data_IF_168825412040
#
_entry.id   IF_168825412040
#
_cell.length_a   1.000
_cell.length_b   1.000
_cell.length_c   1.000
_cell.angle_alpha   90.00
_cell.angle_beta   90.00
_cell.angle_gamma   90.00
#
_symmetry.space_group_name_H-M   'P 1'
#
loop_
_entity.id
_entity.type
_entity.pdbx_description
1 polymer ?
#
# COMPACT_ATOMS: atom_id res chain seq x y z
N UNK A 1 -3.13 -27.84 -10.45
CA UNK A 1 -2.37 -26.58 -9.64
C UNK A 1 -3.29 -25.10 -10.79
N UNK A 2 -4.84 -24.57 -10.75
CA UNK A 2 -4.71 -23.27 -11.75
C UNK A 2 -3.36 -22.39 -11.86
N UNK A 3 -3.83 -21.43 -12.34
CA UNK A 3 -2.83 -20.62 -13.10
C UNK A 3 -3.01 -19.68 -11.78
N UNK A 4 -2.07 -18.62 -11.58
CA UNK A 4 -1.67 -17.90 -10.55
C UNK A 4 -2.79 -16.40 -11.38
N UNK A 5 -3.79 -15.75 -10.93
CA UNK A 5 -4.59 -14.83 -11.46
C UNK A 5 -3.50 -13.25 -11.97
N UNK A 6 -2.43 -13.36 -11.10
CA UNK A 6 -1.63 -12.34 -11.13
C UNK A 6 0.16 -13.06 -11.26
N UNK A 7 0.56 -12.48 -12.06
CA UNK A 7 2.08 -12.63 -12.09
C UNK A 7 2.72 -12.13 -10.65
N UNK A 8 4.03 -12.80 -10.04
CA UNK A 8 4.86 -11.86 -8.78
C UNK A 8 5.08 -10.53 -9.03
N UNK A 9 5.09 -10.54 -10.38
CA UNK A 9 6.04 -8.61 -10.58
C UNK A 9 4.64 -7.46 -10.41
N UNK A 10 3.26 -8.50 -11.37
CA UNK A 10 2.28 -7.46 -11.14
C UNK A 10 2.04 -6.85 -9.24
N UNK A 11 1.84 -8.04 -8.70
CA UNK A 11 1.29 -8.32 -7.18
C UNK A 11 2.70 -7.47 -6.48
N UNK A 12 4.14 -7.38 -7.08
CA UNK A 12 4.79 -6.44 -6.41
C UNK A 12 4.60 -4.98 -6.75
N UNK A 13 4.28 -5.11 -7.98
CA UNK A 13 4.50 -3.68 -8.41
C UNK A 13 3.11 -2.73 -7.98
N UNK A 14 2.21 -4.12 -7.33
CA UNK A 14 0.60 -3.26 -6.55
C UNK A 14 1.34 -2.45 -5.45
N UNK A 15 2.06 -2.96 -4.70
CA UNK A 15 2.48 -2.77 -3.37
C UNK A 15 3.74 -1.53 -2.81
N UNK A 16 4.34 -1.98 -3.96
CA UNK A 16 6.14 -1.70 -4.22
C UNK A 16 6.12 -0.64 -5.13
N UNK A 17 7.09 0.76 -5.00
CA UNK A 17 7.55 1.30 -6.04
C UNK A 17 9.12 1.55 -6.17
N UNK A 18 9.54 0.99 -6.77
CA UNK A 18 11.37 1.11 -7.18
C UNK A 18 11.63 2.41 -8.04
N UNK A 19 12.71 2.98 -7.01
CA UNK A 19 13.27 3.74 -7.76
C UNK A 19 14.88 3.71 -7.47
N UNK A 20 15.32 2.82 -8.34
CA UNK A 20 16.92 2.43 -8.38
C UNK A 20 17.96 3.57 -7.44
N UNK A 21 18.33 2.94 -6.37
CA UNK A 21 18.69 1.39 -6.24
C UNK A 21 17.57 0.88 -5.06
N UNK A 22 16.86 1.55 -4.67
CA UNK A 22 15.93 1.21 -3.55
C UNK A 22 14.13 0.83 -3.92
N UNK A 23 14.02 -0.30 -3.80
CA UNK A 23 12.31 -0.32 -3.73
C UNK A 23 11.86 -0.14 -2.07
N UNK A 24 10.98 0.48 -1.93
CA UNK A 24 9.83 0.67 -0.90
C UNK A 24 8.33 0.04 -1.01
N UNK A 25 8.02 -0.11 0.18
CA UNK A 25 6.52 -0.15 0.40
C UNK A 25 5.96 1.44 -0.23
N UNK A 26 4.79 1.03 -0.80
CA UNK A 26 3.89 1.96 -0.98
C UNK A 26 2.85 2.47 0.10
N UNK A 27 2.89 4.18 0.16
CA UNK A 27 1.79 4.26 0.94
C UNK A 27 0.33 4.03 0.78
N UNK A 28 -0.19 4.33 -0.91
CA UNK A 28 -1.33 4.07 -1.75
C UNK A 28 -0.80 3.00 -2.44
N UNK A 29 -1.25 1.84 -2.52
CA UNK A 29 -1.31 0.75 -3.41
C UNK A 29 -2.20 0.93 -4.95
N UNK A 30 -1.39 0.68 -5.77
CA UNK A 30 -1.49 0.80 -7.02
C UNK A 30 -1.90 -0.02 -7.85
N UNK A 31 -3.56 -0.21 -8.28
CA UNK A 31 -4.11 -1.04 -8.81
C UNK A 31 -4.24 -1.32 -10.67
N UNK A 32 -3.06 -0.31 -10.88
CA UNK A 32 -3.20 -0.38 -12.36
C UNK A 32 -2.21 -1.71 -12.74
N UNK A 33 -1.34 -2.51 -12.27
CA UNK A 33 -0.81 -3.72 -12.50
C UNK A 33 -1.57 -4.99 -12.30
N UNK A 34 -3.11 -4.22 -11.62
CA UNK A 34 -4.34 -5.72 -11.55
C UNK A 34 -5.37 -5.17 -12.53
N UNK A 35 -5.26 -4.43 -13.55
CA UNK A 35 -6.52 -3.83 -14.33
C UNK A 35 -7.20 -2.58 -13.71
N UNK A 36 -6.44 -2.20 -12.53
CA UNK A 36 -7.36 -1.19 -11.99
C UNK A 36 -7.00 0.07 -11.93
N UNK A 37 -7.49 1.16 -11.21
CA UNK A 37 -7.37 2.79 -11.24
C UNK A 37 -5.87 2.49 -10.50
N UNK A 38 -5.09 3.28 -11.37
CA UNK A 38 -3.10 3.91 -10.95
C UNK A 38 -3.01 4.89 -9.76
N UNK A 39 -2.22 4.49 -8.82
CA UNK A 39 -2.58 5.32 -7.87
C UNK A 39 -1.84 6.45 -7.74
N UNK A 40 -1.61 7.44 -9.03
CA UNK A 40 -1.34 8.23 -9.19
C UNK A 40 -2.55 9.23 -9.43
N UNK A 41 -3.89 8.41 -10.08
CA UNK A 41 -4.98 9.18 -10.10
C UNK A 41 -6.01 9.63 -8.95
N UNK A 42 -5.59 8.93 -7.83
CA UNK A 42 -5.81 9.07 -6.63
C UNK A 42 -5.65 10.01 -6.03
N UNK A 43 -4.05 9.48 -6.02
CA UNK A 43 -3.26 10.75 -5.70
C UNK A 43 -3.83 12.74 -6.25
N UNK A 44 -3.97 12.22 -7.42
CA UNK A 44 -4.34 13.74 -8.10
C UNK A 44 -5.47 14.13 -7.34
N UNK A 45 -6.92 13.20 -7.53
CA UNK A 45 -7.97 13.22 -7.26
C UNK A 45 -7.76 13.91 -5.44
N UNK A 46 -7.10 13.26 -4.78
CA UNK A 46 -6.61 14.08 -3.44
C UNK A 46 -5.92 15.57 -3.19
N UNK A 47 -4.99 15.59 -3.83
CA UNK A 47 -4.89 16.92 -3.99
C UNK A 47 -5.62 17.89 -4.31
N UNK A 48 -6.43 17.35 -5.58
CA UNK A 48 -7.51 18.55 -6.48
C UNK A 48 -8.94 18.46 -5.04
N UNK A 49 -9.16 17.77 -4.17
CA UNK A 49 -10.04 17.62 -3.47
C UNK A 49 -10.26 19.08 -2.79
N UNK A 50 -8.57 19.85 -1.72
CA UNK A 50 -8.79 21.08 -1.06
C UNK A 50 -8.71 21.91 -2.01
N UNK A 51 -8.47 22.12 -3.51
CA UNK A 51 -8.69 23.00 -4.55
C UNK A 51 -10.22 23.79 -4.69
N UNK A 52 -11.21 22.10 -4.97
CA UNK A 52 -12.08 22.42 -5.40
C UNK A 52 -12.98 22.90 -4.32
N UNK A 53 -12.91 22.30 -2.69
CA UNK A 53 -13.75 22.82 -1.63
C UNK A 53 -13.03 24.30 -1.77
N UNK A 54 -12.03 24.79 -1.34
CA UNK A 54 -11.72 26.39 -1.46
C UNK A 54 -12.73 27.07 -2.38
N UNK A 55 -12.27 26.75 -3.47
CA UNK A 55 -13.35 27.70 -5.46
C UNK A 55 -15.04 27.60 -4.43
N UNK A 56 -15.14 26.47 -4.45
CA UNK A 56 -16.45 26.01 -3.81
C UNK A 56 -16.96 26.92 -2.42
N UNK A 57 -16.25 26.91 -1.73
CA UNK A 57 -16.39 27.90 -0.57
C UNK A 57 -16.55 29.09 -0.74
N UNK A 58 -15.25 29.68 -1.42
CA UNK A 58 -14.50 31.51 -1.43
C UNK A 58 -15.19 31.95 -2.52
N UNK A 59 -16.42 31.65 -2.86
CA UNK A 59 -17.00 32.65 -3.96
C UNK A 59 -18.10 33.98 -3.88
N UNK A 60 -18.50 34.41 -4.85
CA UNK A 60 -19.58 36.05 -4.11
C UNK A 60 -20.59 35.19 -3.80
N UNK A 61 -21.23 33.84 -4.47
CA UNK A 61 -22.65 33.33 -4.18
C UNK A 61 -22.19 33.17 -2.85
N UNK A 62 -21.03 31.95 -2.13
CA UNK A 62 -21.39 31.81 -0.72
C UNK A 62 -20.88 32.83 0.32
N UNK A 63 -20.31 33.89 -0.61
CA UNK A 63 -20.05 35.01 0.44
C UNK A 63 -21.19 35.82 0.79
N UNK A 64 -22.42 36.12 -0.19
CA UNK A 64 -23.57 36.64 -0.01
C UNK A 64 -24.44 36.18 0.82
N UNK A 65 -24.49 34.74 1.11
CA UNK A 65 -25.05 33.77 1.44
C UNK A 65 -24.57 33.97 3.33
N UNK A 66 -23.03 33.37 3.72
CA UNK A 66 -22.36 33.24 4.51
C UNK A 66 -21.86 34.33 5.29
N UNK A 67 -21.36 35.43 4.19
CA UNK A 67 -20.43 36.18 5.03
C UNK A 67 -19.00 35.72 5.08
N UNK A 68 -17.92 36.52 5.15
CA UNK A 68 -16.22 36.04 5.27
C UNK A 68 -16.28 34.93 6.23
N UNK A 69 -16.20 35.49 7.87
CA UNK A 69 -16.14 34.81 8.81
C UNK A 69 -16.49 33.32 8.23
N UNK A 70 -17.92 33.61 8.30
CA UNK A 70 -18.75 32.23 8.48
C UNK A 70 -17.60 30.94 7.48
N UNK A 71 -17.79 31.56 5.89
CA UNK A 71 -16.73 30.53 5.15
C UNK A 71 -15.96 30.27 5.15
N UNK A 72 -15.06 30.95 6.67
CA UNK A 72 -13.59 30.40 7.01
C UNK A 72 -14.00 29.43 8.11
N UNK A 73 -15.13 29.57 8.67
CA UNK A 73 -15.55 28.38 9.67
C UNK A 73 -15.94 27.10 8.81
N UNK A 74 -16.67 27.74 7.82
CA UNK A 74 -16.59 26.15 6.97
C UNK A 74 -15.85 25.55 6.36
N UNK A 75 -14.76 26.18 5.78
CA UNK A 75 -13.63 25.82 5.52
C UNK A 75 -12.87 24.89 6.11
N UNK A 76 -12.35 25.30 7.69
CA UNK A 76 -11.91 24.31 8.45
C UNK A 76 -12.47 23.04 8.95
N UNK A 77 -14.21 23.29 8.88
CA UNK A 77 -14.70 22.09 8.72
C UNK A 77 -14.54 21.32 8.14
N UNK A 78 -15.02 21.50 6.81
CA UNK A 78 -15.14 21.11 5.61
C UNK A 78 -13.73 20.20 5.44
N UNK A 79 -12.39 20.86 5.70
CA UNK A 79 -11.36 20.74 5.37
C UNK A 79 -10.74 19.13 6.31
N UNK A 80 -11.38 19.10 7.75
CA UNK A 80 -11.04 18.13 8.33
C UNK A 80 -11.81 16.77 8.07
N UNK A 81 -13.45 17.20 7.14
CA UNK A 81 -13.65 15.78 6.74
C UNK A 81 -13.36 15.41 5.54
N UNK A 82 -12.92 16.13 4.77
CA UNK A 82 -11.87 15.36 3.78
C UNK A 82 -10.68 15.01 3.50
N UNK A 83 -9.91 15.45 5.07
CA UNK A 83 -8.33 14.32 5.61
C UNK A 83 -9.11 12.62 6.36
N UNK A 84 -10.48 12.85 6.70
CA UNK A 84 -11.16 11.59 7.33
C UNK A 84 -11.32 10.59 6.15
N UNK A 85 -11.81 11.58 4.92
CA UNK A 85 -12.34 11.08 3.89
C UNK A 85 -11.09 10.10 2.95
N UNK A 86 -9.71 11.27 3.09
CA UNK A 86 -8.60 10.67 2.40
C UNK A 86 -8.31 9.36 2.47
N UNK A 87 -8.18 9.36 4.47
CA UNK A 87 -7.64 8.16 4.99
C UNK A 87 -8.53 6.61 5.49
N UNK A 88 -9.60 7.34 4.96
CA UNK A 88 -10.84 6.26 4.35
C UNK A 88 -10.83 5.81 3.09
N UNK A 89 -10.67 6.28 2.10
CA UNK A 89 -10.64 6.11 0.64
C UNK A 89 -9.08 5.17 0.72
N UNK A 90 -8.04 5.62 1.68
CA UNK A 90 -6.51 5.15 0.80
C UNK A 90 -6.65 3.78 2.03
N UNK A 91 -7.39 3.03 3.13
CA UNK A 91 -7.42 2.06 3.49
C UNK A 91 -8.30 1.49 2.77
N UNK A 92 -9.59 1.79 1.78
CA UNK A 92 -10.22 0.82 1.39
C UNK A 92 -9.36 0.19 0.13
N UNK A 93 -9.15 1.24 -0.68
CA UNK A 93 -7.82 1.02 -2.08
C UNK A 93 -6.85 -0.09 -1.60
N UNK A 94 -6.14 0.16 -0.05
CA UNK A 94 -4.94 -0.89 0.35
C UNK A 94 -5.70 -2.38 0.53
N UNK A 95 -6.94 -2.33 1.37
CA UNK A 95 -7.46 -3.64 1.89
C UNK A 95 -7.84 -4.22 0.22
N UNK A 96 -8.51 -3.41 -1.03
CA UNK A 96 -8.90 -4.21 -1.84
C UNK A 96 -7.68 -4.98 -2.43
N UNK A 97 -6.70 -4.12 -2.90
CA UNK A 97 -5.65 -4.86 -3.35
C UNK A 97 -4.91 -5.68 -2.36
N UNK A 98 -4.58 -5.54 -1.55
CA UNK A 98 -4.37 -7.31 -0.07
C UNK A 98 -5.45 -8.05 -0.97
N UNK A 99 -6.64 -7.94 -1.15
CA UNK A 99 -7.48 -8.86 -1.27
C UNK A 99 -7.54 -9.47 -2.53
N UNK A 100 -7.35 -8.47 -3.41
CA UNK A 100 -7.24 -9.05 -4.65
C UNK A 100 -5.89 -9.96 -5.34
N UNK A 101 -4.93 -9.90 -4.66
CA UNK A 101 -3.74 -10.35 -4.71
C UNK A 101 -3.44 -11.51 -3.50
N UNK A 102 -4.42 -11.58 -2.57
CA UNK A 102 -4.37 -12.69 -1.65
C UNK A 102 -3.84 -14.26 -2.15
N UNK A 103 -4.84 -14.43 -3.18
CA UNK A 103 -5.00 -15.76 -3.65
C UNK A 103 -3.47 -16.10 -4.53
N UNK A 104 -3.15 -15.22 -5.54
CA UNK A 104 -2.05 -15.26 -6.69
C UNK A 104 -0.56 -15.35 -5.19
N UNK A 105 -0.95 -14.64 -4.41
CA UNK A 105 0.39 -14.53 -2.49
C UNK A 105 0.22 -16.09 -2.60
N UNK A 106 -1.02 -16.60 -1.75
CA UNK A 106 -0.47 -17.82 -2.04
C UNK A 106 -0.05 -18.77 -2.35
N UNK A 107 -0.71 -18.99 -3.97
CA UNK A 107 0.12 -19.56 -4.68
C UNK A 107 1.90 -19.70 -4.28
N UNK A 108 2.29 -18.62 -4.53
CA UNK A 108 3.72 -18.41 -4.60
C UNK A 108 4.59 -18.36 -3.44
N UNK A 109 3.58 -17.95 -1.90
CA UNK A 109 4.01 -18.16 -0.40
C UNK A 109 3.01 -18.76 0.19
N UNK A 110 3.17 -19.67 0.54
CA UNK A 110 1.73 -20.83 0.90
C UNK A 110 1.89 -20.25 2.35
N UNK A 111 3.14 -19.77 3.37
CA UNK A 111 2.76 -19.63 4.81
C UNK A 111 3.47 -18.46 5.07
N UNK A 112 3.34 -17.59 4.01
CA UNK A 112 3.65 -16.29 4.29
C UNK A 112 2.60 -15.09 4.14
N UNK A 113 2.43 -14.84 5.52
CA UNK A 113 1.07 -13.58 5.44
C UNK A 113 1.52 -11.96 5.20
N UNK A 114 1.06 -11.94 3.67
CA UNK A 114 1.56 -10.66 3.54
C UNK A 114 1.55 -9.59 4.36
N UNK A 115 0.31 -9.47 5.31
CA UNK A 115 0.32 -8.65 5.97
C UNK A 115 1.58 -8.59 6.47
N UNK A 116 2.39 -9.45 7.39
CA UNK A 116 3.52 -9.34 8.00
C UNK A 116 4.87 -8.67 7.62
N UNK A 117 4.95 -8.36 5.71
CA UNK A 117 5.60 -7.99 5.27
C UNK A 117 5.36 -6.49 4.75
N UNK A 118 4.06 -6.19 5.10
CA UNK A 118 3.26 -4.68 4.60
C UNK A 118 3.63 -4.32 5.83
N UNK A 119 3.81 -4.97 7.45
CA UNK A 119 3.38 -4.13 8.68
C UNK A 119 4.58 -2.99 8.67
N UNK A 120 4.49 -1.48 8.78
CA UNK A 120 5.23 -0.59 9.33
C UNK A 120 5.86 -1.40 10.71
N UNK A 121 5.22 -2.29 11.86
CA UNK A 121 5.75 -2.58 13.09
C UNK A 121 6.90 -3.66 12.98
N UNK A 122 7.30 -4.04 14.26
CA UNK A 122 8.00 -5.14 14.12
C UNK A 122 7.12 -6.35 13.54
N UNK A 123 7.93 -7.21 12.44
CA UNK A 123 7.88 -8.00 11.61
C UNK A 123 9.14 -9.00 11.72
N UNK A 124 8.53 -10.15 11.15
CA UNK A 124 10.22 -11.32 10.90
C UNK A 124 10.31 -10.94 9.55
N UNK A 125 9.39 -10.52 8.86
CA UNK A 125 10.01 -9.69 7.51
C UNK A 125 9.81 -8.42 6.80
N UNK A 126 10.70 -7.55 7.97
CA UNK A 126 10.85 -6.22 7.96
C UNK A 126 11.64 -5.88 7.27
N UNK A 127 12.90 -6.65 6.79
CA UNK A 127 14.01 -6.67 6.07
C UNK A 127 13.23 -7.21 4.38
N UNK A 128 12.10 -7.31 3.90
CA UNK A 128 11.29 -8.07 2.55
C UNK A 128 12.10 -6.46 1.20
N UNK A 129 12.22 -5.28 1.08
CA UNK A 129 11.91 -4.72 0.52
C UNK A 129 13.18 -4.32 0.44
N UNK A 130 14.26 -5.05 1.06
CA UNK A 130 15.93 -5.20 1.25
C UNK A 130 15.92 -5.70 0.29
N UNK A 131 15.44 -7.00 0.53
CA UNK A 131 15.49 -8.08 -0.15
C UNK A 131 15.24 -8.15 -2.03
N UNK A 132 13.76 -7.59 -1.95
CA UNK A 132 13.22 -7.47 -3.27
C UNK A 132 13.85 -6.40 -3.44
N UNK A 133 14.62 -5.29 -3.71
CA UNK A 133 15.36 -3.99 -3.67
C UNK A 133 16.68 -4.91 -4.51
N UNK A 134 17.37 -5.76 -3.86
CA UNK A 134 18.72 -6.58 -4.25
C UNK A 134 18.19 -7.50 -5.77
N UNK A 135 16.98 -8.05 -5.78
CA UNK A 135 16.41 -8.61 -6.44
C UNK A 135 16.14 -7.89 -8.10
N UNK A 136 15.76 -6.91 -8.06
CA UNK A 136 15.36 -5.45 -9.14
C UNK A 136 16.54 -5.33 -9.37
N UNK A 137 17.97 -5.11 -8.27
CA UNK A 137 19.08 -4.67 -8.74
C UNK A 137 19.93 -5.28 -9.65
N UNK A 138 19.51 -6.84 -9.38
CA UNK A 138 20.57 -7.74 -10.16
C UNK A 138 19.50 -8.18 -11.76
N UNK A 139 18.64 -7.57 -11.63
CA UNK A 139 17.69 -7.99 -13.13
C UNK A 139 16.67 -8.58 -12.51
N UNK A 140 16.41 -10.07 -11.88
CA UNK A 140 16.29 -10.95 -11.35
C UNK A 140 14.40 -10.71 -12.15
N UNK A 141 14.04 -11.89 -12.40
CA UNK A 141 12.28 -11.82 -12.92
C UNK A 141 11.45 -13.09 -12.65
N UNK A 142 10.51 -13.56 -13.43
CA UNK A 142 9.88 -14.89 -12.69
C UNK A 142 10.64 -15.59 -12.03
N UNK A 143 10.46 -16.59 -12.57
CA UNK A 143 11.19 -17.43 -11.47
C UNK A 143 12.58 -17.49 -10.32
N UNK A 144 13.09 -16.74 -11.08
CA UNK A 144 14.74 -16.33 -10.72
C UNK A 144 14.43 -15.47 -9.58
N UNK A 145 13.35 -14.07 -9.76
CA UNK A 145 13.22 -13.37 -8.34
C UNK A 145 12.40 -14.50 -7.23
N UNK A 146 11.71 -14.83 -7.71
CA UNK A 146 10.57 -16.27 -6.79
C UNK A 146 11.71 -16.88 -6.07
N UNK A 147 12.37 -17.71 -6.66
CA UNK A 147 13.53 -18.37 -5.89
C UNK A 147 14.48 -17.65 -4.69
N UNK A 148 14.56 -16.40 -5.41
CA UNK A 148 15.53 -15.61 -4.93
C UNK A 148 15.02 -15.16 -3.26
N UNK A 149 13.49 -14.33 -3.28
CA UNK A 149 12.57 -14.29 -2.68
C UNK A 149 12.06 -14.99 -1.99
N UNK A 150 12.20 -16.57 -1.84
CA UNK A 150 11.62 -17.56 -1.25
C UNK A 150 13.26 -18.26 -0.18
N UNK A 151 13.93 -17.74 -0.81
CA UNK A 151 15.82 -18.04 -0.04
C UNK A 151 15.65 -16.82 1.26
N UNK A 152 15.55 -15.53 0.33
CA UNK A 152 15.47 -14.85 1.56
C UNK A 152 14.09 -14.89 2.71
N UNK A 153 13.10 -14.85 2.27
CA UNK A 153 12.30 -15.31 3.24
C UNK A 153 12.86 -15.94 4.49
N UNK A 154 13.51 -17.39 4.15
CA UNK A 154 13.98 -18.43 5.13
C UNK A 154 14.95 -17.44 5.89
N UNK A 155 15.73 -17.05 5.13
CA UNK A 155 16.96 -16.18 5.98
C UNK A 155 16.36 -15.08 6.93
N UNK A 156 15.15 -14.47 6.24
CA UNK A 156 14.87 -13.77 7.30
C UNK A 156 14.10 -14.32 8.34
N UNK A 157 13.58 -15.42 8.08
CA UNK A 157 12.67 -16.58 8.96
C UNK A 157 13.71 -16.63 10.22
N UNK A 158 15.02 -17.69 9.95
CA UNK A 158 16.58 -17.78 10.64
C UNK A 158 16.71 -16.46 11.53
N UNK A 159 16.97 -15.59 11.11
CA UNK A 159 17.49 -14.16 11.59
C UNK A 159 16.60 -13.68 13.06
N UNK A 160 15.47 -13.92 12.70
CA UNK A 160 14.40 -13.46 13.23
C UNK A 160 13.38 -14.19 14.05
N UNK A 161 14.15 -16.05 14.25
CA UNK A 161 13.46 -16.96 14.77
C UNK A 161 12.59 -16.48 15.83
N UNK A 162 13.42 -15.97 17.07
CA UNK A 162 12.56 -15.31 18.61
C UNK A 162 11.71 -14.68 17.98
N UNK A 163 11.20 -13.48 17.14
CA UNK A 163 9.76 -12.73 16.74
C UNK A 163 9.17 -13.96 16.34
N UNK A 164 9.87 -14.58 15.65
CA UNK A 164 8.63 -15.43 15.23
C UNK A 164 8.08 -16.52 15.94
N UNK A 165 8.64 -17.09 16.88
CA UNK A 165 8.02 -18.32 17.88
C UNK A 165 7.26 -17.47 18.88
N UNK A 166 8.01 -15.86 18.99
CA UNK A 166 6.78 -15.18 20.13
C UNK A 166 5.44 -14.68 19.43
N UNK A 167 5.50 -14.34 17.71
CA UNK A 167 4.28 -14.29 17.13
C UNK A 167 3.30 -15.35 17.00
N UNK A 168 4.55 -16.81 16.84
CA UNK A 168 3.55 -17.64 16.65
C UNK A 168 2.83 -18.28 18.23
N UNK A 169 3.64 -18.42 19.15
CA UNK A 169 3.01 -18.69 20.50
C UNK A 169 1.94 -17.73 21.00
N UNK A 170 1.83 -16.21 20.51
CA UNK A 170 0.40 -15.34 20.74
C UNK A 170 -0.60 -15.85 20.03
N UNK A 171 -0.48 -16.19 18.49
CA UNK A 171 -1.65 -16.09 17.99
C UNK A 171 -2.48 -17.43 18.46
N UNK A 172 -1.60 -18.45 18.95
CA UNK A 172 -2.46 -19.75 19.77
C UNK A 172 -2.83 -19.79 21.20
N UNK A 173 -3.19 -18.62 21.42
CA UNK A 173 -4.00 -18.45 22.83
C UNK A 173 -4.66 -17.53 22.27
#
# INVERSE_FOLDING_TARGET
MDKPEYTLEEMLASFSTYKKPKAKKRLLFDQSPLGGIGSKWIILFFILLPLIEYAGIFNPFMFGMLGIAQAIIFYVIFLSMIMILIFALAFINNTKVIRDIASSWEHYFIDIDINLILSSGASPYKDFFKHYSIALNKGLKGDDMYSYLQKSFTLMQEENKDLLEAMSSSRGR
#
